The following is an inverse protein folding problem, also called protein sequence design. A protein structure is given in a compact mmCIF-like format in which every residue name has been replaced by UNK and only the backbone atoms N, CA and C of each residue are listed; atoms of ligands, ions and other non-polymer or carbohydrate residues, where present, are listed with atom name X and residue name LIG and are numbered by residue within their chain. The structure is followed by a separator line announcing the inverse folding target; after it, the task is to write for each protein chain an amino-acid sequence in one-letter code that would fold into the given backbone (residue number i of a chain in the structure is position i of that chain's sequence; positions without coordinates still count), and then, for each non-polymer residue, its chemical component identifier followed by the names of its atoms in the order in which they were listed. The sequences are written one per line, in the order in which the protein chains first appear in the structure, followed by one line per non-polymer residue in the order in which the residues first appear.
data_IF_843449405191
#
_entry.id   IF_843449405191
#
_cell.length_a   1.000
_cell.length_b   1.000
_cell.length_c   1.000
_cell.angle_alpha   90.00
_cell.angle_beta   90.00
_cell.angle_gamma   90.00
#
_symmetry.space_group_name_H-M   'P 1'
#
loop_
_entity.id
_entity.type
_entity.pdbx_description
1 polymer ?
#
# COMPACT_ATOMS: atom_id res chain seq x y z
N UNK A 1 3.13 -9.91 6.77
CA UNK A 1 2.69 -10.82 5.99
C UNK A 1 1.11 -11.39 6.47
N UNK A 2 1.25 -12.26 7.39
CA UNK A 2 -0.34 -12.63 8.01
C UNK A 2 -1.17 -11.22 8.29
N UNK A 3 -0.56 -10.45 9.31
CA UNK A 3 -0.94 -9.23 9.81
C UNK A 3 -0.99 -8.34 8.42
N UNK A 4 -0.98 -8.08 7.28
CA UNK A 4 -0.80 -7.30 6.46
C UNK A 4 -2.55 -7.79 5.63
N UNK A 5 -2.32 -9.22 5.75
CA UNK A 5 -3.30 -10.38 5.20
C UNK A 5 -4.91 -9.87 5.45
N UNK A 6 -4.86 -10.07 7.14
CA UNK A 6 -5.74 -9.87 7.87
C UNK A 6 -6.52 -8.15 7.55
N UNK A 7 -5.13 -7.58 7.32
CA UNK A 7 -5.45 -5.47 7.55
C UNK A 7 -6.24 -5.64 5.71
N UNK A 8 -5.62 -6.42 5.32
CA UNK A 8 -6.26 -6.55 3.71
C UNK A 8 -7.74 -7.12 3.85
N UNK A 9 -8.12 -8.10 4.48
CA UNK A 9 -9.18 -9.02 4.97
C UNK A 9 -10.56 -7.54 5.66
N UNK A 10 -9.92 -6.76 6.41
CA UNK A 10 -10.73 -6.17 7.03
C UNK A 10 -10.70 -4.67 6.89
N UNK A 11 -10.10 -4.35 5.22
CA UNK A 11 -10.30 -3.27 4.35
C UNK A 11 -11.58 -3.71 3.54
N UNK A 12 -11.37 -4.67 2.94
CA UNK A 12 -11.85 -5.75 2.04
C UNK A 12 -13.23 -5.75 2.58
N UNK A 13 -13.74 -6.34 4.00
CA UNK A 13 -14.78 -6.68 4.48
C UNK A 13 -15.76 -4.83 4.44
N UNK A 14 -14.74 -3.87 4.91
CA UNK A 14 -15.23 -2.71 5.17
C UNK A 14 -15.93 -2.31 3.98
N UNK A 15 -14.99 -2.57 2.67
CA UNK A 15 -14.97 -2.04 1.64
C UNK A 15 -16.91 -2.44 0.69
N UNK A 16 -16.79 -3.73 1.01
CA UNK A 16 -18.13 -4.64 0.93
C UNK A 16 -19.14 -4.18 1.79
N UNK A 17 -19.14 -3.76 3.06
CA UNK A 17 -20.23 -3.35 3.94
C UNK A 17 -20.53 -1.83 3.36
N UNK A 18 -19.35 -0.95 2.67
CA UNK A 18 -20.03 0.29 2.45
C UNK A 18 -19.89 0.49 0.82
N UNK A 19 -20.32 -1.08 0.37
CA UNK A 19 -20.81 -1.29 -1.49
C UNK A 19 -22.15 -1.40 -0.86
N UNK A 20 -22.87 -0.65 -2.17
CA UNK A 20 -23.99 -0.43 -2.13
C UNK A 20 -24.85 0.34 -2.23
N UNK A 21 -26.27 0.87 -2.21
CA UNK A 21 -27.23 1.70 -1.82
C UNK A 21 -26.34 3.10 -0.89
N UNK A 22 -25.50 3.06 -0.38
CA UNK A 22 -24.40 3.97 0.34
C UNK A 22 -23.90 4.77 -0.21
N UNK A 23 -23.28 3.97 -1.58
CA UNK A 23 -22.18 4.44 -2.82
C UNK A 23 -22.25 5.65 -3.42
N UNK A 24 -24.07 6.24 -3.83
CA UNK A 24 -24.33 7.14 -4.31
C UNK A 24 -24.71 8.29 -3.31
N UNK A 25 -24.24 8.33 -2.00
CA UNK A 25 -24.47 9.29 -1.13
C UNK A 25 -22.77 9.54 -0.52
N UNK A 26 -21.96 8.91 -1.18
CA UNK A 26 -21.06 9.06 -0.28
C UNK A 26 -19.93 10.05 -0.47
N UNK A 27 -19.22 10.64 0.07
CA UNK A 27 -18.38 12.30 0.29
C UNK A 27 -16.98 11.53 -0.39
N UNK A 28 -16.04 12.27 -1.39
CA UNK A 28 -15.31 12.29 -2.34
C UNK A 28 -14.19 11.44 -1.12
N UNK A 29 -13.84 11.87 -0.08
CA UNK A 29 -12.92 11.69 0.85
C UNK A 29 -13.23 10.21 1.49
N UNK A 30 -14.48 9.56 1.49
CA UNK A 30 -14.72 8.08 1.65
C UNK A 30 -14.46 7.23 1.00
N UNK A 31 -14.45 7.66 -0.72
CA UNK A 31 -14.03 6.71 -1.71
C UNK A 31 -12.58 7.15 -2.05
N UNK A 32 -11.31 7.97 -1.40
CA UNK A 32 -10.34 8.17 -1.00
C UNK A 32 -9.72 7.04 -0.19
N UNK A 33 -10.65 6.82 0.87
CA UNK A 33 -10.00 6.29 2.07
C UNK A 33 -10.21 4.61 1.59
N UNK A 34 -11.18 4.51 0.92
CA UNK A 34 -11.30 2.90 0.33
C UNK A 34 -10.30 2.15 -0.81
N UNK A 35 -10.15 3.13 -1.45
CA UNK A 35 -9.37 2.87 -2.73
C UNK A 35 -7.52 3.01 -2.19
N UNK A 36 -7.79 4.32 -1.48
CA UNK A 36 -6.13 4.20 -0.36
C UNK A 36 -6.15 3.16 0.20
N UNK A 37 -7.13 2.61 0.88
CA UNK A 37 -6.46 1.73 2.04
C UNK A 37 -6.21 0.54 1.10
N UNK A 38 -7.04 -0.32 -0.04
CA UNK A 38 -6.54 -1.25 -0.96
C UNK A 38 -5.44 -1.35 -1.17
N UNK A 39 -4.54 0.04 -1.45
CA UNK A 39 -3.65 0.50 -2.52
C UNK A 39 -2.51 0.35 -1.68
N UNK A 40 -2.35 0.85 0.08
CA UNK A 40 -1.68 0.75 1.29
C UNK A 40 -1.20 -0.84 1.40
N UNK A 41 -2.77 -1.47 1.95
CA UNK A 41 -2.19 -2.98 1.73
C UNK A 41 -1.85 -3.49 0.53
N UNK A 42 -2.09 -3.69 -0.55
CA UNK A 42 -0.58 -4.34 -1.60
C UNK A 42 0.17 -3.96 -1.46
N UNK A 43 0.68 -2.23 -1.10
CA UNK A 43 1.86 -1.81 -1.00
C UNK A 43 2.94 -2.80 -0.26
N UNK A 44 2.04 -2.96 1.25
CA UNK A 44 2.10 -3.50 2.38
C UNK A 44 2.75 -4.69 2.45
N UNK A 45 1.91 -5.68 1.59
CA UNK A 45 2.32 -6.87 1.00
C UNK A 45 3.37 -7.17 0.35
N UNK A 46 3.87 -6.40 -1.20
CA UNK A 46 5.16 -6.64 -1.71
C UNK A 46 5.93 -6.29 -0.54
N UNK A 47 6.42 -4.79 -0.14
CA UNK A 47 7.42 -4.71 0.86
C UNK A 47 7.31 -5.52 1.28
N UNK A 48 6.77 -6.55 1.93
CA UNK A 48 6.92 -7.80 3.46
C UNK A 48 7.00 -8.39 2.63
N UNK A 49 6.72 -9.14 1.37
CA UNK A 49 7.42 -10.20 0.37
C UNK A 49 8.85 -9.69 0.02
N UNK A 50 9.15 -8.65 -0.33
CA UNK A 50 11.01 -7.90 -0.45
C UNK A 50 11.49 -8.23 0.72
N UNK A 51 11.17 -7.90 1.62
CA UNK A 51 11.66 -8.18 3.32
C UNK A 51 11.96 -9.86 3.18
N UNK A 52 11.14 -10.38 3.25
CA UNK A 52 11.49 -11.43 3.35
C UNK A 52 12.19 -12.77 2.40
N UNK A 53 11.97 -12.14 1.16
CA UNK A 53 13.13 -12.81 0.19
C UNK A 53 14.26 -12.28 0.19
N UNK A 54 15.03 -10.46 0.93
CA UNK A 54 16.17 -10.30 0.98
C UNK A 54 16.41 -11.15 1.92
N UNK A 55 15.63 -11.02 3.33
CA UNK A 55 16.20 -12.44 4.61
C UNK A 55 16.43 -13.98 4.23
N UNK A 56 15.94 -14.42 2.99
CA UNK A 56 15.95 -15.52 2.71
C UNK A 56 17.71 -15.81 1.69
N UNK A 57 17.66 -14.85 1.27
CA UNK A 57 18.87 -14.94 0.43
C UNK A 57 19.75 -14.58 0.89
N UNK A 58 20.17 -13.24 1.88
CA UNK A 58 21.11 -13.25 2.85
C UNK A 58 21.64 -14.61 3.64
N UNK A 59 20.58 -15.11 4.49
CA UNK A 59 20.69 -16.43 5.04
C UNK A 59 20.82 -17.72 4.21
N UNK A 60 20.99 -17.53 2.71
CA UNK A 60 21.58 -18.48 1.65
C UNK A 60 22.94 -17.84 1.48
N UNK A 61 23.32 -17.22 1.47
CA UNK A 61 24.76 -16.72 1.13
C UNK A 61 25.90 -16.58 2.45
N UNK A 62 25.03 -16.31 3.46
CA UNK A 62 26.15 -15.84 5.04
C UNK A 62 25.00 -17.12 5.12
N UNK A 63 26.24 -18.63 5.47
CA UNK A 63 25.84 -20.06 6.10
C UNK A 63 26.14 -19.67 7.86
N UNK A 64 25.78 -18.87 8.21
CA UNK A 64 25.86 -17.64 10.05
C UNK A 64 24.77 -18.32 10.27
N UNK A 65 23.97 -18.68 11.40
CA UNK A 65 22.79 -19.09 11.98
C UNK A 65 21.89 -17.68 12.32
N UNK A 66 21.29 -17.49 12.18
CA UNK A 66 20.65 -16.16 12.78
C UNK A 66 21.21 -15.48 14.26
N UNK A 67 21.89 -14.61 14.33
CA UNK A 67 22.36 -14.04 14.87
C UNK A 67 20.74 -13.11 16.22
N UNK A 68 20.93 -13.73 17.35
CA UNK A 68 19.67 -13.18 17.83
C UNK A 68 19.38 -12.10 18.55
N UNK A 69 20.79 -11.23 18.27
CA UNK A 69 20.68 -10.03 18.30
C UNK A 69 20.64 -9.00 17.15
N UNK A 70 19.95 -9.69 16.32
CA UNK A 70 19.53 -8.53 15.16
C UNK A 70 17.96 -8.61 14.88
N UNK A 71 17.26 -8.93 16.48
CA UNK A 71 15.59 -9.12 15.83
C UNK A 71 15.31 -7.41 15.51
N UNK A 72 16.18 -6.25 16.31
CA UNK A 72 15.80 -4.93 15.63
C UNK A 72 15.65 -4.78 14.60
N UNK A 73 16.98 -5.24 13.45
CA UNK A 73 16.45 -4.77 12.01
C UNK A 73 15.23 -5.45 11.45
N UNK A 74 14.90 -6.84 11.61
CA UNK A 74 13.49 -7.45 11.20
C UNK A 74 12.54 -5.98 11.90
N UNK A 75 12.60 -5.88 12.86
CA UNK A 75 11.49 -4.64 13.25
C UNK A 75 11.51 -3.02 12.53
N UNK A 76 12.84 -2.87 11.98
CA UNK A 76 13.14 -1.77 11.26
C UNK A 76 12.86 -1.72 10.00
N UNK A 77 12.98 -3.25 9.09
CA UNK A 77 12.54 -3.47 7.92
C UNK A 77 10.84 -3.12 8.06
N UNK A 78 10.78 -3.82 9.01
CA UNK A 78 8.65 -3.83 8.87
C UNK A 78 8.28 -2.88 9.18
N UNK A 79 9.11 -1.64 9.69
CA UNK A 79 8.91 -0.10 10.36
C UNK A 79 8.36 0.29 9.17
N UNK A 80 9.84 0.45 7.75
CA UNK A 80 9.84 0.74 6.86
C UNK A 80 9.07 0.64 5.87
N UNK A 81 8.80 -0.29 5.60
CA UNK A 81 7.63 -1.31 4.93
C UNK A 81 6.31 -0.93 4.94
N UNK A 82 5.99 -0.68 6.40
CA UNK A 82 5.10 -0.07 6.95
C UNK A 82 4.79 1.67 6.25
N UNK A 83 5.69 2.34 6.72
CA UNK A 83 5.82 3.54 6.83
C UNK A 83 6.15 4.01 5.50
N UNK A 84 6.57 3.63 4.62
CA UNK A 84 6.26 3.76 3.02
C UNK A 84 5.05 3.26 2.41
N UNK A 85 4.24 2.16 2.87
CA UNK A 85 3.11 1.96 2.26
C UNK A 85 2.05 3.04 2.62
N UNK A 86 2.45 3.38 3.76
CA UNK A 86 1.13 4.64 3.84
C UNK A 86 1.19 5.61 3.96
N UNK A 87 3.05 5.98 3.64
CA UNK A 87 3.01 7.24 2.80
C UNK A 87 2.85 7.24 1.28
N UNK A 88 2.69 6.34 0.56
CA UNK A 88 2.20 5.92 -0.06
C UNK A 88 0.85 6.16 -0.81
N UNK A 89 -0.38 5.80 -0.04
CA UNK A 89 -1.69 5.92 0.17
C UNK A 89 -2.10 7.09 0.64
N UNK A 90 -1.40 7.68 1.37
CA UNK A 90 -1.41 9.40 2.03
C UNK A 90 -1.50 10.18 1.01
N UNK A 91 -0.62 10.11 0.04
CA UNK A 91 -0.39 11.13 -0.53
C UNK A 91 -1.56 11.46 -1.26
N UNK A 92 -2.31 11.19 -2.54
CA UNK A 92 -3.57 11.57 -2.94
C UNK A 92 -4.79 12.04 -2.39
N UNK A 93 -4.96 11.69 -0.60
CA UNK A 93 -5.58 12.35 0.30
C UNK A 93 -4.96 13.90 0.77
N UNK A 94 -3.31 13.58 0.90
CA UNK A 94 -2.55 15.21 0.68
C UNK A 94 -2.85 16.03 -0.83
N UNK A 95 -3.28 15.77 -1.52
CA UNK A 95 -3.81 16.91 -2.41
C UNK A 95 -3.15 16.66 -4.37
N UNK A 96 -2.64 15.43 -4.03
CA UNK A 96 -2.16 14.55 -5.25
C UNK A 96 -3.47 13.93 -5.88
N UNK A 97 -4.46 14.62 -6.04
CA UNK A 97 -5.84 14.44 -6.68
C UNK A 97 -6.02 15.70 -7.81
N UNK A 98 -6.50 14.94 -8.83
CA UNK A 98 -7.49 15.21 -10.27
C UNK A 98 -8.52 16.37 -9.65
N UNK A 99 -9.03 16.81 -8.15
CA UNK A 99 -10.04 17.40 -8.00
C UNK A 99 -10.40 18.71 -9.11
N UNK A 100 -9.29 19.46 -8.99
CA UNK A 100 -8.99 21.10 -9.54
C UNK A 100 -8.99 21.07 -11.05
N UNK A 101 -8.30 19.39 -11.68
CA UNK A 101 -7.57 19.11 -13.54
C UNK A 101 -8.39 18.06 -13.93
N UNK A 102 -9.53 18.00 -13.87
CA UNK A 102 -10.72 16.70 -14.82
C UNK A 102 -9.95 16.18 -15.78
N UNK A 103 -9.43 16.81 -16.63
CA UNK A 103 -8.62 16.13 -17.98
C UNK A 103 -7.46 15.34 -17.69
N UNK A 104 -6.65 15.52 -16.78
CA UNK A 104 -5.73 14.23 -15.93
C UNK A 104 -6.20 13.69 -15.26
N UNK A 105 -7.63 13.26 -15.39
CA UNK A 105 -8.19 12.24 -14.20
C UNK A 105 -7.46 10.93 -14.98
N UNK A 106 -7.17 9.66 -14.35
CA UNK A 106 -7.33 8.53 -14.96
C UNK A 106 -8.80 7.51 -14.96
N UNK A 107 -9.00 7.04 -16.64
CA UNK A 107 -9.66 6.22 -16.63
C UNK A 107 -10.07 5.15 -15.60
N UNK A 108 -8.72 4.76 -14.85
CA UNK A 108 -9.21 3.30 -13.85
C UNK A 108 -9.71 3.87 -12.55
N UNK A 109 -9.36 4.83 -12.23
CA UNK A 109 -9.79 5.48 -10.56
C UNK A 109 -9.90 6.61 -11.29
N UNK A 110 -11.40 7.43 -11.07
CA UNK A 110 -11.69 8.84 -11.37
C UNK A 110 -11.26 10.05 -10.30
N UNK A 111 -10.65 9.61 -9.74
CA UNK A 111 -10.21 10.65 -8.62
C UNK A 111 -8.75 10.83 -8.35
N UNK A 112 -8.05 10.00 -9.04
CA UNK A 112 -6.76 9.81 -8.82
C UNK A 112 -6.04 10.66 -10.44
N UNK A 113 -4.87 11.45 -9.97
CA UNK A 113 -3.97 11.67 -11.78
C UNK A 113 -3.56 10.61 -11.81
N UNK A 114 -3.54 10.52 -13.11
CA UNK A 114 -2.64 9.51 -14.44
C UNK A 114 -1.30 9.59 -13.73
N UNK A 115 -0.41 10.62 -13.38
CA UNK A 115 1.05 10.64 -12.85
C UNK A 115 1.11 10.34 -11.37
N UNK A 116 0.37 10.04 -10.60
CA UNK A 116 0.57 9.35 -9.02
C UNK A 116 0.46 7.49 -10.03
N UNK A 117 -0.57 7.18 -10.46
CA UNK A 117 -0.88 6.47 -10.76
C UNK A 117 0.10 5.59 -11.35
N UNK A 118 0.95 6.57 -12.50
CA UNK A 118 2.36 6.34 -12.89
C UNK A 118 3.11 5.88 -12.33
N UNK A 119 3.92 7.13 -11.47
CA UNK A 119 4.43 7.01 -10.14
C UNK A 119 4.38 5.72 -9.34
N UNK A 120 3.45 4.83 -8.90
CA UNK A 120 3.37 4.18 -8.36
C UNK A 120 3.37 2.49 -8.89
N UNK A 121 3.30 2.52 -10.48
CA UNK A 121 3.42 1.09 -10.93
C UNK A 121 4.66 1.15 -11.41
N UNK A 122 5.81 2.24 -11.49
CA UNK A 122 6.91 2.74 -12.02
C UNK A 122 7.81 2.36 -10.32
N UNK A 123 7.22 2.32 -9.23
CA UNK A 123 8.32 2.25 -8.13
C UNK A 123 7.55 0.13 -7.61
N UNK A 124 6.82 0.02 -8.00
CA UNK A 124 6.44 -1.32 -8.34
C UNK A 124 7.10 -2.42 -9.06
N UNK A 125 7.19 -1.74 -10.41
CA UNK A 125 8.02 -2.51 -11.27
C UNK A 125 9.17 -2.09 -11.10
N UNK A 126 10.04 -1.40 -10.44
CA UNK A 126 11.55 -1.30 -10.25
C UNK A 126 11.91 -1.69 -8.85
N UNK A 127 10.64 -2.42 -7.78
CA UNK A 127 10.99 -3.11 -6.78
C UNK A 127 10.92 -4.64 -6.68
#
# INVERSE_FOLDING_TARGET
LALCDLLIGVAYLVNILLSGEKTLKLSPTLWFVREGSLFVALSASIFSLLAIAIERHLTMIKMRPYDTNKNYRVFLLIGTCWLTAISLGALPILGWNCLDNLPDCSTVFPLYSKKYVAFCITVFMLL
#
